data_IF_611254381385
#
_entry.id   IF_611254381385
#
_cell.length_a   1.000
_cell.length_b   1.000
_cell.length_c   1.000
_cell.angle_alpha   90.00
_cell.angle_beta   90.00
_cell.angle_gamma   90.00
#
_symmetry.space_group_name_H-M   'P 1'
#
loop_
_entity.id
_entity.type
_entity.pdbx_description
1 polymer ?
#
# COMPACT_ATOMS: atom_id res chain seq x y z
N UNK A 1 10.28 11.62 -4.80
CA UNK A 1 10.26 11.67 -5.85
C UNK A 1 10.81 9.70 -5.82
N UNK A 2 9.09 9.28 -5.57
CA UNK A 2 8.67 8.13 -5.90
C UNK A 2 8.19 7.68 -7.16
N UNK A 3 9.55 6.52 -7.61
CA UNK A 3 9.19 6.43 -9.00
C UNK A 3 8.40 5.28 -8.97
N UNK A 4 7.79 4.76 -8.33
CA UNK A 4 6.39 3.91 -8.04
C UNK A 4 5.47 4.94 -8.08
N UNK A 5 4.92 5.35 -7.49
CA UNK A 5 3.68 6.58 -7.86
C UNK A 5 4.05 7.50 -9.05
N UNK A 6 5.12 7.81 -9.50
CA UNK A 6 5.31 8.40 -10.76
C UNK A 6 5.23 7.45 -12.08
N UNK A 7 5.14 6.15 -11.88
CA UNK A 7 4.78 5.00 -12.97
C UNK A 7 2.87 5.29 -12.93
N UNK A 8 2.52 4.81 -11.87
CA UNK A 8 0.89 4.66 -11.58
C UNK A 8 0.51 6.22 -11.98
N UNK A 9 0.76 6.94 -11.51
CA UNK A 9 0.36 8.68 -12.04
C UNK A 9 0.56 8.73 -14.28
N UNK A 10 1.52 8.00 -14.38
CA UNK A 10 1.85 7.82 -15.52
C UNK A 10 1.01 7.15 -16.38
N UNK A 11 0.68 5.60 -16.04
CA UNK A 11 -0.23 5.03 -16.70
C UNK A 11 -2.11 5.74 -16.07
N UNK A 12 -2.33 5.98 -15.03
CA UNK A 12 -3.07 6.69 -14.94
C UNK A 12 -3.55 7.62 -15.72
N UNK A 13 -2.74 8.61 -16.37
CA UNK A 13 -2.84 9.57 -18.04
C UNK A 13 -2.59 8.92 -19.01
N UNK A 14 -2.00 7.65 -19.49
CA UNK A 14 -2.52 7.04 -20.64
C UNK A 14 -4.09 6.41 -20.54
N UNK A 15 -4.02 5.76 -19.29
CA UNK A 15 -5.61 5.10 -19.46
C UNK A 15 -6.90 5.97 -19.49
N UNK A 16 -6.47 7.48 -19.18
CA UNK A 16 -7.02 8.23 -19.21
C UNK A 16 -7.47 9.40 -20.67
N UNK A 17 -6.16 9.44 -21.36
CA UNK A 17 -6.22 9.50 -22.94
C UNK A 17 -6.58 8.24 -23.74
N UNK A 18 -6.31 6.60 -23.55
CA UNK A 18 -7.12 5.43 -24.20
C UNK A 18 -8.42 5.60 -23.78
N UNK A 19 -9.65 5.81 -23.26
CA UNK A 19 -10.72 6.07 -22.99
C UNK A 19 -11.41 6.82 -23.00
N UNK A 20 -10.76 8.04 -23.62
CA UNK A 20 -11.48 8.86 -24.37
C UNK A 20 -12.22 8.13 -25.80
N UNK A 21 -13.71 7.78 -25.42
CA UNK A 21 -14.83 7.51 -26.77
C UNK A 21 -15.66 8.58 -26.97
N UNK A 22 -15.58 9.20 -28.01
CA UNK A 22 -17.00 10.26 -28.16
C UNK A 22 -16.71 11.09 -27.43
N UNK A 23 -18.20 11.68 -27.14
CA UNK A 23 -18.02 12.79 -26.40
C UNK A 23 -17.45 12.96 -24.81
N UNK A 24 -17.61 11.61 -24.08
CA UNK A 24 -16.79 11.31 -22.81
C UNK A 24 -15.44 11.58 -23.12
N UNK A 25 -15.43 12.54 -22.24
CA UNK A 25 -13.61 12.68 -22.01
C UNK A 25 -13.78 12.83 -20.50
N UNK A 26 -12.36 12.04 -20.41
CA UNK A 26 -11.71 12.22 -19.22
C UNK A 26 -10.73 13.57 -18.84
N UNK A 27 -11.10 14.22 -18.12
CA UNK A 27 -10.13 15.32 -17.23
C UNK A 27 -9.08 15.19 -16.58
N UNK A 28 -8.15 14.42 -16.37
CA UNK A 28 -7.38 14.11 -15.14
C UNK A 28 -6.22 15.18 -14.41
N UNK A 29 -6.77 15.70 -13.51
CA UNK A 29 -5.50 16.40 -13.13
C UNK A 29 -4.80 15.85 -11.48
N UNK A 30 -3.54 15.60 -11.55
CA UNK A 30 -2.97 15.53 -10.47
C UNK A 30 -1.95 16.16 -9.90
N UNK A 31 -2.10 16.40 -8.64
CA UNK A 31 -1.67 17.37 -7.77
C UNK A 31 -0.66 16.59 -6.67
N UNK A 32 0.84 17.00 -6.60
CA UNK A 32 1.60 16.33 -5.12
C UNK A 32 1.14 17.12 -3.82
N UNK A 33 0.93 16.36 -2.78
CA UNK A 33 0.71 16.64 -1.41
C UNK A 33 1.58 16.89 -0.68
N UNK A 34 3.19 16.96 -0.95
CA UNK A 34 4.47 17.32 -0.79
C UNK A 34 4.52 16.76 0.47
N UNK A 35 4.32 15.34 0.77
CA UNK A 35 4.00 14.78 2.13
C UNK A 35 3.73 15.45 3.31
N UNK A 36 2.58 16.78 2.65
CA UNK A 36 2.04 17.39 4.09
C UNK A 36 0.60 16.86 3.92
N UNK A 37 -0.14 16.43 5.09
CA UNK A 37 -1.44 15.85 4.73
C UNK A 37 -2.38 17.26 4.99
N UNK A 38 -1.98 18.25 5.60
CA UNK A 38 -2.79 19.20 5.65
C UNK A 38 -3.19 20.12 4.17
N UNK A 39 -1.94 20.22 3.30
CA UNK A 39 -2.01 20.16 1.96
C UNK A 39 -2.71 19.11 1.16
N UNK A 40 -2.37 18.12 1.17
CA UNK A 40 -3.63 17.00 0.80
C UNK A 40 -5.19 17.27 1.27
N UNK A 41 -5.88 18.01 2.55
CA UNK A 41 -6.63 18.46 2.89
C UNK A 41 -7.21 19.23 1.87
N UNK A 42 -6.71 20.77 1.75
CA UNK A 42 -7.03 21.30 0.87
C UNK A 42 -7.00 21.31 -0.38
N UNK A 43 -6.21 20.52 -1.09
CA UNK A 43 -6.14 19.85 -2.74
C UNK A 43 -7.47 18.69 -2.61
N UNK A 44 -8.01 18.40 -1.78
CA UNK A 44 -9.04 17.56 -1.57
C UNK A 44 -10.15 18.71 -2.04
N UNK A 45 -10.75 19.84 -0.57
CA UNK A 45 -11.11 21.01 -0.76
C UNK A 45 -11.22 22.00 -2.03
N UNK A 46 -9.81 21.70 -2.70
CA UNK A 46 -9.97 22.60 -3.79
C UNK A 46 -10.60 21.58 -5.02
N UNK A 47 -10.55 20.54 -4.91
CA UNK A 47 -11.03 19.45 -6.32
C UNK A 47 -12.44 19.41 -6.06
N UNK A 48 -13.40 19.06 -4.42
CA UNK A 48 -14.65 19.18 -4.29
C UNK A 48 -15.23 20.18 -5.06
N UNK A 49 -14.78 21.91 -4.57
CA UNK A 49 -15.69 22.94 -4.82
C UNK A 49 -15.33 23.08 -6.37
N UNK A 50 -14.12 22.34 -7.08
CA UNK A 50 -14.34 22.55 -8.67
C UNK A 50 -15.07 21.41 -9.48
N UNK A 51 -16.21 20.48 -8.50
CA UNK A 51 -16.75 20.28 -9.45
C UNK A 51 -16.92 18.65 -9.71
N UNK A 52 -15.05 18.18 -9.68
CA UNK A 52 -14.58 17.19 -9.48
C UNK A 52 -15.36 15.86 -9.16
N UNK A 53 -15.54 14.65 -10.43
CA UNK A 53 -16.66 13.45 -10.42
C UNK A 53 -16.21 12.75 -9.53
N UNK A 54 -14.67 12.64 -9.21
CA UNK A 54 -14.08 11.63 -8.71
C UNK A 54 -12.93 12.04 -7.87
N UNK A 55 -12.80 11.79 -6.63
CA UNK A 55 -11.22 11.46 -6.27
C UNK A 55 -10.71 10.19 -6.25
N UNK A 56 -9.24 10.14 -6.97
CA UNK A 56 -8.15 9.18 -6.68
C UNK A 56 -6.90 9.90 -6.00
N UNK A 57 -6.87 8.95 -4.38
CA UNK A 57 -6.00 9.25 -3.37
C UNK A 57 -4.78 8.73 -2.91
N UNK A 58 -3.68 8.77 -3.22
CA UNK A 58 -2.62 8.37 -2.31
C UNK A 58 -2.24 9.01 -0.65
N UNK A 59 -2.68 8.92 0.19
CA UNK A 59 -2.53 9.00 1.43
C UNK A 59 -1.30 9.33 1.98
N UNK A 60 -1.35 10.69 2.75
CA UNK A 60 -0.26 11.18 2.83
C UNK A 60 0.11 10.51 4.50
N UNK A 61 -1.28 10.34 5.20
CA UNK A 61 -0.75 9.65 6.47
C UNK A 61 -2.11 8.59 6.14
N UNK A 62 -2.46 7.03 6.18
CA UNK A 62 -3.26 6.27 6.15
C UNK A 62 -3.98 6.54 7.33
N UNK A 63 -4.19 7.15 8.39
CA UNK A 63 -4.68 7.02 9.48
C UNK A 63 -5.61 8.80 9.73
N UNK A 64 -5.63 9.16 8.42
CA UNK A 64 -6.03 10.53 8.42
C UNK A 64 -7.36 10.92 7.14
N UNK A 65 -7.77 9.24 6.58
CA UNK A 65 -8.34 9.56 5.88
C UNK A 65 -10.15 9.64 5.97
N UNK A 66 -10.62 9.84 7.34
CA UNK A 66 -11.51 9.90 7.51
C UNK A 66 -12.14 11.39 7.61
N UNK A 67 -11.41 13.03 7.47
CA UNK A 67 -11.79 13.76 6.66
C UNK A 67 -12.18 13.67 5.39
N UNK A 68 -11.10 13.18 4.68
CA UNK A 68 -11.50 12.99 3.10
C UNK A 68 -12.59 12.31 2.91
N UNK A 69 -13.03 11.18 3.29
CA UNK A 69 -14.21 10.11 3.13
C UNK A 69 -15.39 10.98 3.70
N UNK A 70 -15.18 12.10 4.40
CA UNK A 70 -16.40 12.63 5.42
C UNK A 70 -16.78 13.81 4.24
N UNK A 71 -15.76 14.14 4.04
CA UNK A 71 -16.16 15.64 2.28
C UNK A 71 -16.57 15.44 1.51
N UNK A 72 -15.79 13.85 0.87
CA UNK A 72 -16.27 13.16 -0.35
C UNK A 72 -17.54 12.89 -0.16
N UNK A 73 -18.29 12.04 0.81
CA UNK A 73 -19.74 11.91 0.85
C UNK A 73 -20.61 13.08 1.01
N UNK A 74 -20.29 13.85 1.69
CA UNK A 74 -21.18 16.04 1.84
C UNK A 74 -21.22 16.14 0.31
N UNK A 75 -20.49 15.96 -0.61
CA UNK A 75 -20.38 16.03 -1.87
C UNK A 75 -20.82 15.15 -2.62
N UNK A 76 -21.26 13.88 -2.24
CA UNK A 76 -21.23 12.95 -2.69
C UNK A 76 -20.48 12.61 -4.13
N UNK A 77 -19.41 13.03 -3.94
CA UNK A 77 -17.66 12.44 -5.10
C UNK A 77 -17.53 11.33 -4.41
N UNK A 78 -17.17 9.82 -5.25
CA UNK A 78 -16.80 8.68 -4.77
C UNK A 78 -14.74 9.23 -4.94
N UNK A 79 -14.67 8.64 -3.81
CA UNK A 79 -13.18 8.37 -3.45
C UNK A 79 -12.77 6.80 -3.40
N UNK A 80 -11.51 7.07 -4.47
CA UNK A 80 -11.06 5.56 -4.53
C UNK A 80 -9.12 5.96 -4.11
N UNK A 81 -9.00 5.49 -2.73
CA UNK A 81 -7.74 5.03 -2.21
C UNK A 81 -7.04 4.11 -2.54
N UNK A 82 -5.76 4.16 -2.81
CA UNK A 82 -4.71 3.70 -3.70
C UNK A 82 -3.57 3.56 -3.08
N UNK A 83 -2.81 2.64 -3.56
CA UNK A 83 -1.24 2.16 -2.60
C UNK A 83 -1.55 1.85 -1.39
N UNK A 84 -1.59 2.97 -0.20
CA UNK A 84 -1.58 3.52 1.08
C UNK A 84 -2.86 2.98 1.58
N UNK A 85 -3.16 1.88 1.84
CA UNK A 85 -4.30 1.33 2.15
C UNK A 85 -5.14 2.32 3.87
N UNK A 86 -6.23 2.59 3.46
CA UNK A 86 -6.72 3.73 4.95
C UNK A 86 -7.04 2.53 6.12
N UNK A 87 -7.27 3.06 7.46
CA UNK A 87 -7.43 2.22 8.39
C UNK A 87 -9.52 1.60 7.61
N UNK A 88 -9.60 0.21 8.52
CA UNK A 88 -10.76 -0.27 7.61
C UNK A 88 -12.41 0.20 8.08
N UNK A 89 -12.17 1.17 9.05
CA UNK A 89 -13.15 2.06 9.68
C UNK A 89 -13.36 3.21 8.77
N UNK A 90 -12.37 3.93 8.26
CA UNK A 90 -12.53 5.19 7.39
C UNK A 90 -13.12 4.46 6.18
N UNK A 91 -13.32 3.54 5.73
CA UNK A 91 -13.48 2.80 4.61
C UNK A 91 -14.88 2.76 4.81
N UNK A 92 -15.37 1.97 5.92
CA UNK A 92 -16.69 1.96 6.48
C UNK A 92 -17.41 3.19 6.49
N UNK A 93 -17.42 4.56 6.58
CA UNK A 93 -18.07 5.64 6.57
C UNK A 93 -19.17 5.90 5.61
N UNK A 94 -18.40 5.65 4.01
CA UNK A 94 -19.40 5.17 3.28
C UNK A 94 -19.46 4.63 1.72
N UNK A 95 -20.34 4.20 1.53
CA UNK A 95 -20.33 3.00 0.87
C UNK A 95 -19.49 3.33 -1.16
N UNK A 96 -19.33 4.42 -0.95
CA UNK A 96 -18.75 5.09 -2.30
C UNK A 96 -16.98 5.42 -2.22
N UNK A 97 -16.56 4.84 -0.80
CA UNK A 97 -15.20 4.91 -0.59
C UNK A 97 -14.67 3.48 -1.05
N UNK A 98 -13.33 3.39 -1.77
CA UNK A 98 -12.99 2.23 -1.60
C UNK A 98 -11.12 2.43 -1.93
N UNK A 99 -10.89 1.24 -1.81
CA UNK A 99 -9.29 0.98 -1.52
C UNK A 99 -9.20 -0.14 -3.03
N UNK A 100 -8.04 0.19 -3.52
CA UNK A 100 -7.21 -0.44 -4.58
C UNK A 100 -5.58 -0.76 -4.36
N UNK A 101 -5.34 -1.71 -4.03
CA UNK A 101 -3.64 -1.95 -3.24
C UNK A 101 -3.50 -3.46 -3.60
N UNK A 102 -2.19 -3.38 -3.21
CA UNK A 102 -2.13 -5.35 -2.77
C UNK A 102 -2.54 -5.41 -1.25
N UNK A 103 -2.56 -7.16 -1.54
CA UNK A 103 -3.11 -7.86 -0.05
C UNK A 103 -1.61 -8.07 0.29
N UNK A 104 -0.78 -6.74 1.18
CA UNK A 104 0.58 -7.28 1.88
C UNK A 104 0.22 -8.28 2.74
N UNK A 105 -0.18 -8.92 3.41
CA UNK A 105 -0.34 -9.84 4.18
C UNK A 105 -0.41 -11.32 3.18
N UNK A 106 -0.74 -10.92 2.47
CA UNK A 106 -0.82 -12.17 1.10
C UNK A 106 0.83 -12.20 0.90
N UNK A 107 1.39 -11.07 0.31
CA UNK A 107 2.95 -10.93 0.08
C UNK A 107 3.56 -11.51 0.88
N UNK A 108 3.39 -10.83 2.07
CA UNK A 108 4.81 -11.51 3.01
C UNK A 108 4.38 -13.09 3.61
N UNK A 109 3.07 -13.83 3.40
CA UNK A 109 2.98 -15.37 3.41
C UNK A 109 3.57 -15.88 2.22
N UNK A 110 3.32 -15.41 1.03
CA UNK A 110 4.12 -15.57 0.09
C UNK A 110 5.56 -15.67 -0.35
N UNK A 111 6.17 -14.92 0.73
CA UNK A 111 7.45 -14.42 0.97
C UNK A 111 8.21 -15.84 1.89
N UNK A 112 7.67 -16.23 3.20
CA UNK A 112 7.45 -17.10 4.02
C UNK A 112 7.40 -18.64 3.14
N UNK A 113 6.79 -18.60 2.55
CA UNK A 113 6.66 -20.02 1.70
C UNK A 113 7.86 -20.19 0.82
N UNK A 114 8.33 -19.01 0.06
CA UNK A 114 9.49 -18.98 -0.71
C UNK A 114 11.10 -19.88 -0.10
N UNK A 115 10.68 -19.22 1.25
CA UNK A 115 12.04 -18.91 2.54
C UNK A 115 11.57 -20.70 2.91
N UNK A 116 10.54 -21.25 3.05
CA UNK A 116 9.88 -22.43 3.60
C UNK A 116 10.19 -23.46 2.49
N UNK A 117 10.02 -23.73 1.19
CA UNK A 117 10.51 -24.03 0.03
C UNK A 117 11.79 -24.22 -0.22
N UNK A 118 12.94 -22.83 -0.34
CA UNK A 118 13.97 -23.28 -0.11
C UNK A 118 14.69 -23.99 0.81
N UNK A 119 14.65 -23.37 1.90
CA UNK A 119 14.81 -24.70 3.20
C UNK A 119 14.26 -26.09 3.63
N UNK A 120 13.44 -26.49 2.99
CA UNK A 120 12.92 -27.87 2.32
C UNK A 120 13.39 -28.76 1.79
N UNK A 121 13.81 -27.88 0.19
CA UNK A 121 14.41 -28.36 -0.73
C UNK A 121 15.98 -28.44 -0.48
N UNK A 122 16.69 -27.58 0.55
CA UNK A 122 18.28 -28.24 1.11
C UNK A 122 18.44 -27.27 2.49
N UNK A 123 18.38 -27.98 3.54
CA UNK A 123 18.25 -27.65 4.71
C UNK A 123 19.84 -27.12 4.98
N UNK A 124 20.84 -27.80 4.60
CA UNK A 124 22.24 -27.16 5.02
C UNK A 124 22.17 -26.04 4.06
N UNK A 125 21.65 -25.57 3.06
CA UNK A 125 22.19 -24.33 2.33
C UNK A 125 21.97 -22.73 3.29
N UNK A 126 20.60 -23.25 4.05
CA UNK A 126 19.79 -22.25 4.74
C UNK A 126 20.57 -22.28 6.33
N UNK A 127 20.49 -23.34 7.04
CA UNK A 127 20.73 -23.76 8.39
C UNK A 127 22.78 -23.92 8.19
N UNK A 128 23.53 -22.86 7.77
CA UNK A 128 24.70 -23.35 7.42
C UNK A 128 25.49 -23.72 9.00
N UNK A 129 25.00 -23.15 9.86
CA UNK A 129 25.94 -23.75 11.66
C UNK A 129 25.13 -25.53 11.97
N UNK A 130 24.30 -25.65 11.28
CA UNK A 130 23.69 -26.68 11.97
C UNK A 130 22.70 -26.77 13.28
N UNK A 131 22.32 -25.45 13.36
CA UNK A 131 21.78 -25.41 14.79
C UNK A 131 19.78 -25.81 14.49
N UNK A 132 19.19 -25.75 13.60
CA UNK A 132 18.40 -26.26 12.84
C UNK A 132 16.86 -24.98 13.21
N UNK A 133 17.52 -24.00 12.56
CA UNK A 133 16.91 -23.11 13.09
C UNK A 133 17.24 -21.87 11.43
N UNK A 134 16.26 -21.10 11.15
CA UNK A 134 16.68 -20.43 9.25
C UNK A 134 16.99 -18.82 10.21
N UNK A 135 17.59 -18.29 10.28
CA UNK A 135 18.87 -17.34 10.48
C UNK A 135 18.68 -16.11 9.19
N UNK A 136 18.51 -14.99 9.99
CA UNK A 136 17.93 -14.27 9.01
C UNK A 136 17.97 -12.53 9.45
N UNK A 137 18.27 -11.94 8.27
CA UNK A 137 18.40 -10.23 8.41
C UNK A 137 17.45 -9.83 7.64
N UNK A 138 16.56 -8.56 8.56
CA UNK A 138 15.00 -8.07 7.38
C UNK A 138 15.75 -6.61 7.31
N UNK A 139 14.91 -6.77 5.71
CA UNK A 139 15.68 -5.70 5.51
C UNK A 139 13.96 -4.85 5.11
N UNK A 140 13.39 -4.42 5.94
CA UNK A 140 12.10 -3.27 5.79
C UNK A 140 12.02 -2.54 5.13
N UNK A 141 11.05 -2.17 4.45
CA UNK A 141 10.46 -0.66 3.71
C UNK A 141 10.57 0.43 4.68
N UNK A 142 9.69 1.38 3.69
CA UNK A 142 9.65 2.43 5.17
C UNK A 142 9.03 2.49 6.23
N UNK A 143 9.74 3.06 7.13
CA UNK A 143 9.09 3.13 8.35
C UNK A 143 7.67 3.56 8.35
N UNK A 144 6.42 2.75 9.51
CA UNK A 144 5.48 3.45 8.81
C UNK A 144 4.64 3.19 7.82
N UNK A 145 5.14 2.17 6.84
CA UNK A 145 4.57 1.94 5.77
C UNK A 145 3.72 0.74 5.89
N UNK A 146 2.60 0.51 5.93
CA UNK A 146 1.55 -0.71 6.24
C UNK A 146 2.19 -1.99 5.10
N UNK A 147 2.28 -2.09 4.54
CA UNK A 147 3.01 -3.27 3.50
C UNK A 147 4.25 -3.37 3.73
N UNK A 148 5.00 -2.55 4.65
CA UNK A 148 6.62 -2.88 5.09
C UNK A 148 6.36 -3.61 6.14
N UNK A 149 5.55 -3.19 7.29
CA UNK A 149 5.08 -4.11 8.73
C UNK A 149 4.40 -5.27 8.91
N UNK A 150 3.08 -5.34 7.26
CA UNK A 150 2.57 -6.43 7.00
C UNK A 150 3.23 -7.81 6.26
N UNK A 151 3.93 -7.20 5.16
CA UNK A 151 4.83 -8.42 4.62
C UNK A 151 6.47 -9.10 5.23
N UNK A 152 6.45 -7.90 6.66
CA UNK A 152 7.59 -8.34 7.48
C UNK A 152 7.20 -9.34 8.05
N UNK A 153 6.26 -8.89 9.34
CA UNK A 153 5.03 -9.97 9.92
C UNK A 153 4.56 -11.18 9.48
N UNK A 154 3.67 -10.95 8.36
CA UNK A 154 3.42 -12.34 7.60
C UNK A 154 4.26 -13.17 7.50
N UNK A 155 5.24 -12.86 6.46
CA UNK A 155 6.80 -13.85 6.38
C UNK A 155 7.33 -14.60 6.98
N UNK A 156 7.60 -13.90 8.70
CA UNK A 156 7.85 -14.72 9.95
C UNK A 156 6.66 -15.28 10.35
N UNK A 157 5.88 -15.31 10.36
CA UNK A 157 4.20 -15.39 10.98
C UNK A 157 4.45 -17.20 10.28
N UNK A 158 4.33 -16.74 8.66
CA UNK A 158 3.99 -17.96 7.85
C UNK A 158 4.94 -19.06 8.31
N UNK A 159 6.39 -19.13 8.85
CA UNK A 159 7.17 -19.97 8.49
C UNK A 159 7.04 -20.37 10.52
N UNK A 160 6.85 -19.55 11.18
CA UNK A 160 6.40 -20.29 12.77
C UNK A 160 5.57 -20.97 12.89
N UNK A 161 4.13 -20.46 12.17
CA UNK A 161 2.56 -21.44 12.35
C UNK A 161 3.31 -22.92 11.58
N UNK A 162 4.39 -23.04 10.90
CA UNK A 162 4.71 -23.89 9.62
C UNK A 162 5.68 -25.37 11.18
N UNK A 163 6.13 -25.06 12.31
CA UNK A 163 6.83 -25.29 13.51
C UNK A 163 8.70 -25.17 13.04
N UNK A 164 8.68 -23.76 11.92
CA UNK A 164 9.84 -23.94 12.19
C UNK A 164 10.27 -22.77 12.65
N UNK A 165 11.69 -23.44 13.34
CA UNK A 165 12.87 -22.27 14.48
C UNK A 165 13.22 -21.26 13.70
N UNK A 166 12.74 -19.78 13.57
CA UNK A 166 13.03 -18.84 13.05
C UNK A 166 14.49 -18.04 14.09
N UNK A 167 15.08 -17.37 13.91
CA UNK A 167 15.85 -16.65 14.52
C UNK A 167 16.43 -15.32 13.67
N UNK A 168 16.11 -14.06 13.99
CA UNK A 168 16.19 -12.67 13.68
C UNK A 168 17.86 -12.32 14.23
N UNK A 169 18.25 -11.98 13.39
CA UNK A 169 20.26 -11.97 13.87
C UNK A 169 20.11 -9.83 13.96
N UNK A 170 19.63 -9.53 12.61
CA UNK A 170 19.34 -8.34 12.35
C UNK A 170 18.32 -7.48 11.94
N UNK A 171 17.76 -6.26 12.05
CA UNK A 171 16.91 -5.44 11.14
C UNK A 171 17.26 -3.81 10.33
N UNK A 172 16.80 -4.08 9.28
CA UNK A 172 17.41 -2.34 9.09
C UNK A 172 16.51 -1.98 8.21
N UNK A 173 15.70 -0.48 8.15
CA UNK A 173 14.62 -0.22 7.46
C UNK A 173 15.24 0.84 6.10
N UNK A 174 14.67 0.86 5.54
CA UNK A 174 14.99 1.36 4.13
C UNK A 174 13.97 2.96 4.45
N UNK A 175 14.95 3.67 4.22
CA UNK A 175 14.77 5.20 4.43
C UNK A 175 14.46 5.61 2.83
#
# INVERSE_FOLDING_TARGET
>A
DDAFINSLCTDLQNIAKDKVRGENKIQLNIVDGQSSQTEQDDQVDRFLSRGYSVLCVNLVDRTAAAPIVSKAKRANVPVVFFNREPVEEDLRMWGKAYYVGADAAQSGTIQGKIIRNAYMKNPKRIDRNGDGKIQYVMLEGEEGHQDALLRTEYSIRYLVKLGLKVQKLADNTAN
#
